data_IF_648898673282
#
_entry.id   IF_648898673282
#
_cell.length_a   1.000
_cell.length_b   1.000
_cell.length_c   1.000
_cell.angle_alpha   90.00
_cell.angle_beta   90.00
_cell.angle_gamma   90.00
#
_symmetry.space_group_name_H-M   'P 1'
#
loop_
_entity.id
_entity.type
_entity.pdbx_description
1 polymer ?
#
# COMPACT_ATOMS: atom_id res chain seq x y z
N UNK A 1 -24.51 13.20 -29.91
CA UNK A 1 -25.52 13.52 -30.66
C UNK A 1 -26.82 13.67 -30.10
N UNK A 2 -26.94 12.94 -28.85
CA UNK A 2 -28.24 13.01 -28.10
C UNK A 2 -28.47 14.95 -27.76
N UNK A 3 -27.85 15.38 -27.54
CA UNK A 3 -28.18 17.09 -26.89
C UNK A 3 -28.35 18.01 -28.27
N UNK A 4 -27.75 17.67 -29.41
CA UNK A 4 -27.45 18.45 -30.13
C UNK A 4 -28.86 17.65 -30.96
N UNK A 5 -29.61 16.60 -31.18
CA UNK A 5 -30.88 16.61 -31.89
C UNK A 5 -32.03 17.54 -30.77
N UNK A 6 -31.83 17.14 -29.46
CA UNK A 6 -32.58 17.90 -28.59
C UNK A 6 -32.73 19.36 -28.24
N UNK A 7 -31.81 19.62 -28.66
CA UNK A 7 -31.62 21.06 -29.07
C UNK A 7 -32.62 21.71 -30.42
N UNK A 8 -32.72 20.53 -31.78
CA UNK A 8 -32.94 20.87 -33.27
C UNK A 8 -34.68 20.76 -32.89
N UNK A 9 -34.76 19.88 -31.83
CA UNK A 9 -36.52 19.71 -31.97
C UNK A 9 -37.15 20.27 -31.15
N UNK A 10 -35.68 20.93 -30.09
CA UNK A 10 -36.81 22.21 -29.26
C UNK A 10 -36.73 23.80 -29.94
N UNK A 11 -36.19 23.57 -30.94
CA UNK A 11 -35.56 24.92 -31.90
C UNK A 11 -35.00 25.73 -31.51
N UNK A 12 -34.00 25.14 -30.33
CA UNK A 12 -32.97 26.20 -30.17
C UNK A 12 -31.85 26.43 -30.96
N UNK A 13 -31.90 25.18 -32.36
CA UNK A 13 -30.73 25.72 -33.52
C UNK A 13 -31.48 25.25 -34.57
N UNK A 14 -31.12 25.71 -35.82
CA UNK A 14 -32.23 25.33 -36.70
C UNK A 14 -31.34 24.13 -37.84
N UNK A 15 -32.00 23.14 -38.46
CA UNK A 15 -31.89 22.20 -38.95
C UNK A 15 -30.35 21.82 -39.69
N UNK A 16 -29.83 22.72 -40.29
CA UNK A 16 -28.73 23.58 -41.07
C UNK A 16 -27.54 23.74 -39.82
N UNK A 17 -27.96 24.40 -38.45
CA UNK A 17 -26.95 23.89 -37.40
C UNK A 17 -26.80 22.96 -37.03
N UNK A 18 -27.61 21.90 -36.81
CA UNK A 18 -27.38 20.88 -36.35
C UNK A 18 -26.42 19.93 -37.16
N UNK A 19 -26.64 19.95 -38.46
CA UNK A 19 -25.67 18.98 -39.48
C UNK A 19 -24.61 19.78 -39.38
N UNK A 20 -24.31 21.06 -39.18
CA UNK A 20 -22.88 21.50 -39.22
C UNK A 20 -22.38 21.08 -38.15
N UNK A 21 -22.62 21.34 -36.73
CA UNK A 21 -22.45 20.99 -35.07
C UNK A 21 -22.27 19.19 -35.48
N UNK A 22 -23.06 18.38 -35.75
CA UNK A 22 -22.91 16.67 -35.86
C UNK A 22 -21.73 16.75 -36.80
N UNK A 23 -21.51 17.06 -37.91
CA UNK A 23 -20.32 17.11 -38.68
C UNK A 23 -18.96 17.85 -38.15
N UNK A 24 -18.70 18.97 -37.23
CA UNK A 24 -18.06 18.97 -36.50
C UNK A 24 -16.75 18.30 -35.74
N UNK A 25 -15.63 18.10 -35.79
CA UNK A 25 -14.98 16.56 -34.80
C UNK A 25 -14.76 16.98 -33.72
N UNK A 26 -15.21 16.35 -32.59
CA UNK A 26 -15.41 16.53 -31.12
C UNK A 26 -13.85 17.37 -30.44
N UNK A 27 -12.98 17.09 -31.46
CA UNK A 27 -11.67 17.61 -30.91
C UNK A 27 -11.52 18.89 -31.34
N UNK A 28 -12.42 19.73 -32.39
CA UNK A 28 -12.24 20.98 -32.90
C UNK A 28 -12.78 21.93 -31.69
N UNK A 29 -11.72 22.68 -31.63
CA UNK A 29 -11.70 23.80 -30.59
C UNK A 29 -11.56 23.34 -29.06
N UNK A 30 -11.13 22.36 -28.90
CA UNK A 30 -10.54 21.67 -27.71
C UNK A 30 -9.38 22.66 -27.19
N UNK A 31 -9.22 23.25 -25.72
CA UNK A 31 -8.34 23.62 -25.20
C UNK A 31 -7.92 22.66 -24.58
N UNK A 32 -6.43 23.00 -24.32
CA UNK A 32 -6.04 21.99 -22.98
C UNK A 32 -6.69 22.03 -21.86
N UNK A 33 -7.14 21.04 -21.16
CA UNK A 33 -7.38 21.14 -20.09
C UNK A 33 -6.59 21.99 -19.08
N UNK A 34 -7.30 22.74 -18.26
CA UNK A 34 -6.32 23.26 -17.14
C UNK A 34 -7.04 22.72 -15.75
N UNK A 35 -6.15 21.72 -15.22
CA UNK A 35 -6.15 20.93 -14.36
C UNK A 35 -6.06 21.86 -13.55
N UNK A 36 -7.52 21.75 -12.93
CA UNK A 36 -7.50 22.95 -11.51
C UNK A 36 -7.90 22.10 -10.41
N UNK A 37 -7.19 21.41 -10.14
CA UNK A 37 -7.56 20.78 -8.93
C UNK A 37 -7.63 21.38 -7.87
N UNK A 38 -8.35 22.34 -6.99
CA UNK A 38 -8.45 22.86 -5.77
C UNK A 38 -7.54 22.57 -5.03
N UNK A 39 -6.48 21.22 -4.85
CA UNK A 39 -6.15 20.72 -4.14
C UNK A 39 -4.35 20.44 -4.21
N UNK A 40 -3.53 21.02 -3.60
CA UNK A 40 -2.07 20.75 -3.78
C UNK A 40 -1.76 19.80 -4.32
N UNK A 41 -1.13 19.23 -4.95
CA UNK A 41 -0.57 17.45 -5.59
C UNK A 41 0.11 16.66 -4.42
N UNK A 42 0.49 17.10 -3.60
CA UNK A 42 1.20 16.26 -2.40
C UNK A 42 0.10 15.33 -1.52
N UNK A 43 -1.49 16.15 -1.77
CA UNK A 43 -2.60 15.59 -1.04
C UNK A 43 -3.46 14.62 -1.61
N UNK A 44 -3.44 14.51 -3.13
CA UNK A 44 -4.12 13.65 -3.64
C UNK A 44 -4.29 12.51 -3.06
N UNK A 45 -3.52 11.67 -3.22
CA UNK A 45 -3.41 10.03 -2.50
C UNK A 45 -4.33 9.80 -1.43
N UNK A 46 -4.22 10.82 -0.54
CA UNK A 46 -4.31 11.48 1.20
C UNK A 46 -6.16 11.87 0.72
N UNK A 47 -6.05 12.64 -0.13
CA UNK A 47 -7.69 12.91 -0.13
C UNK A 47 -8.36 11.62 -0.82
N UNK A 48 -8.00 11.11 -1.77
CA UNK A 48 -8.50 9.82 -2.44
C UNK A 48 -8.95 9.18 -1.48
N UNK A 49 -8.19 8.63 -0.38
CA UNK A 49 -8.72 7.92 0.97
C UNK A 49 -10.00 8.82 2.12
N UNK A 50 -9.75 9.81 1.99
CA UNK A 50 -10.51 10.63 2.62
C UNK A 50 -12.03 10.39 1.85
N UNK A 51 -11.82 10.93 0.70
CA UNK A 51 -13.32 10.52 -0.38
C UNK A 51 -14.03 8.83 -0.19
N UNK A 52 -12.90 8.12 -0.64
CA UNK A 52 -13.15 6.60 0.27
C UNK A 52 -13.76 6.29 1.01
N UNK A 53 -13.07 7.08 2.20
CA UNK A 53 -14.22 6.25 3.31
C UNK A 53 -15.24 7.17 4.09
N UNK A 54 -15.37 8.54 3.77
CA UNK A 54 -16.52 8.94 3.93
C UNK A 54 -17.75 8.68 3.09
N UNK A 55 -17.72 8.11 1.60
CA UNK A 55 -18.56 7.31 0.79
C UNK A 55 -18.96 6.29 1.19
N UNK A 56 -17.89 5.67 2.05
CA UNK A 56 -18.17 4.20 2.37
C UNK A 56 -18.89 4.40 3.87
N UNK A 57 -18.96 5.11 4.97
CA UNK A 57 -19.41 5.42 5.61
C UNK A 57 -20.67 6.00 6.25
N UNK A 58 -20.72 7.03 4.82
CA UNK A 58 -21.89 8.05 5.21
C UNK A 58 -23.01 7.80 3.59
N UNK A 59 -22.19 7.39 2.92
CA UNK A 59 -23.28 7.23 1.54
C UNK A 59 -23.16 8.02 0.57
N UNK A 60 -22.75 9.46 1.04
CA UNK A 60 -22.92 10.41 0.43
C UNK A 60 -21.59 10.79 -0.32
N UNK A 61 -21.39 10.79 -1.70
CA UNK A 61 -20.09 11.32 -2.50
C UNK A 61 -19.99 12.90 -2.34
N UNK A 62 -18.24 13.03 -1.62
CA UNK A 62 -17.94 14.64 -1.52
C UNK A 62 -17.37 15.73 -2.04
N UNK A 63 -17.57 15.08 -3.70
CA UNK A 63 -17.44 15.37 -5.02
C UNK A 63 -18.43 16.16 -5.38
N UNK A 64 -19.85 16.44 -4.91
CA UNK A 64 -21.42 16.21 -4.93
C UNK A 64 -21.90 17.19 -4.25
N UNK A 65 -21.64 16.46 -2.85
CA UNK A 65 -22.12 17.10 -1.61
C UNK A 65 -21.29 17.95 -0.77
N UNK A 66 -21.96 19.33 -0.72
CA UNK A 66 -21.41 20.20 0.58
C UNK A 66 -21.34 19.60 1.49
N UNK A 67 -19.83 19.40 2.08
CA UNK A 67 -19.60 19.01 3.53
C UNK A 67 -18.36 19.44 4.14
N UNK A 68 -18.55 19.71 5.24
CA UNK A 68 -16.75 20.07 5.87
C UNK A 68 -16.61 18.83 6.34
N UNK A 69 -15.24 18.44 6.09
CA UNK A 69 -14.30 17.08 6.11
C UNK A 69 -13.58 17.82 7.09
N UNK A 70 -13.07 17.70 8.38
CA UNK A 70 -11.75 17.54 9.33
C UNK A 70 -11.53 15.87 9.62
N UNK A 71 -9.74 16.05 8.76
CA UNK A 71 -8.98 14.76 8.52
C UNK A 71 -8.05 15.23 9.86
N UNK A 72 -6.99 13.57 9.66
CA UNK A 72 -6.28 13.58 10.48
C UNK A 72 -4.88 13.89 9.97
N UNK A 73 -4.70 14.85 8.82
CA UNK A 73 -3.84 14.96 7.87
C UNK A 73 -2.52 16.00 8.82
N UNK A 74 -1.31 15.29 8.88
CA UNK A 74 -0.37 16.54 9.16
C UNK A 74 0.24 17.39 7.95
N UNK A 75 -0.26 17.93 7.79
CA UNK A 75 -0.03 18.73 6.08
C UNK A 75 1.26 18.93 6.33
N UNK A 76 2.07 19.07 7.41
CA UNK A 76 3.55 19.62 7.35
C UNK A 76 4.26 18.08 6.76
N UNK A 77 4.05 16.95 7.92
CA UNK A 77 4.23 15.79 7.26
C UNK A 77 4.20 15.38 6.13
N UNK A 78 2.77 15.28 5.60
CA UNK A 78 2.44 15.05 4.26
C UNK A 78 2.96 15.91 3.37
N UNK A 79 3.05 17.16 3.24
CA UNK A 79 4.27 17.47 2.32
C UNK A 79 6.11 16.89 2.28
N UNK A 80 5.87 16.80 3.40
CA UNK A 80 7.56 16.57 3.67
C UNK A 80 7.61 14.67 3.01
N UNK A 81 6.77 14.07 3.55
CA UNK A 81 6.62 12.73 2.21
C UNK A 81 6.77 12.77 1.44
N UNK A 82 5.89 14.18 0.54
CA UNK A 82 5.89 13.89 -0.94
C UNK A 82 7.02 14.64 -1.35
N UNK A 83 7.95 15.44 -0.71
CA UNK A 83 9.19 16.07 -1.08
C UNK A 83 10.65 14.64 -1.15
N UNK A 84 10.53 13.96 -0.12
CA UNK A 84 11.45 12.96 0.09
C UNK A 84 11.40 12.15 -1.12
N UNK A 85 10.19 11.75 -1.83
CA UNK A 85 10.10 11.25 -2.93
C UNK A 85 10.50 11.81 -4.27
N UNK A 86 9.75 12.99 -4.35
CA UNK A 86 9.39 13.36 -5.60
C UNK A 86 10.44 14.88 -5.98
N UNK A 87 11.82 14.70 -4.76
CA UNK A 87 12.68 15.94 -5.21
C UNK A 87 14.20 14.87 -5.08
N UNK A 88 15.51 15.08 -5.56
CA UNK A 88 16.28 14.62 -5.53
C UNK A 88 17.38 15.07 -3.59
N UNK A 89 16.68 15.54 -3.19
CA UNK A 89 17.39 16.06 -2.21
C UNK A 89 17.83 14.60 -0.97
N UNK A 90 16.39 13.90 -0.43
CA UNK A 90 16.57 12.56 0.14
C UNK A 90 17.01 11.34 -0.20
N UNK A 91 16.12 10.56 -1.31
CA UNK A 91 16.85 9.55 -2.00
C UNK A 91 17.16 9.63 -3.63
N UNK A 92 18.41 9.21 -3.63
CA UNK A 92 18.64 9.07 -4.98
C UNK A 92 18.50 7.65 -5.61
N UNK A 93 17.03 8.08 -6.82
CA UNK A 93 16.58 6.69 -7.58
C UNK A 93 17.26 6.62 -8.49
N UNK A 94 17.39 5.25 -8.78
CA UNK A 94 18.09 4.97 -10.44
C UNK A 94 17.25 5.60 -11.77
N UNK A 95 15.98 5.91 -11.59
CA UNK A 95 15.38 6.06 -12.77
C UNK A 95 13.60 6.97 -11.81
N UNK A 96 13.28 7.33 -13.12
CA UNK A 96 11.35 8.29 -12.53
C UNK A 96 10.66 7.47 -12.84
N UNK A 97 11.09 6.13 -13.47
CA UNK A 97 10.04 5.20 -13.11
C UNK A 97 9.48 4.26 -12.19
N UNK A 98 10.74 4.11 -10.97
CA UNK A 98 10.73 3.49 -9.89
C UNK A 98 9.55 4.20 -9.00
N UNK A 99 8.85 3.50 -8.76
CA UNK A 99 7.57 3.84 -8.10
C UNK A 99 7.86 3.67 -6.11
N UNK A 100 7.36 4.15 -5.60
CA UNK A 100 7.69 4.11 -3.98
C UNK A 100 6.33 4.54 -3.57
N UNK A 101 5.62 4.11 -2.23
CA UNK A 101 4.79 4.05 -1.60
C UNK A 101 4.72 4.21 -0.21
N UNK A 102 3.82 5.16 0.64
CA UNK A 102 4.54 4.94 2.19
C UNK A 102 3.21 5.33 2.91
N UNK A 103 2.57 5.26 4.24
CA UNK A 103 1.55 4.95 4.99
C UNK A 103 2.14 5.16 6.16
N UNK A 104 2.24 7.05 6.57
CA UNK A 104 2.28 7.52 8.02
C UNK A 104 1.60 7.25 9.13
N UNK A 105 1.47 6.41 10.07
CA UNK A 105 0.48 6.46 11.16
C UNK A 105 0.62 7.09 12.29
N UNK A 106 -0.01 7.54 12.75
CA UNK A 106 0.31 8.36 14.45
C UNK A 106 0.21 6.97 15.30
N UNK A 107 1.33 6.36 16.07
CA UNK A 107 1.26 4.97 16.91
C UNK A 107 0.65 5.06 17.73
N UNK A 108 0.01 6.65 18.28
CA UNK A 108 -0.63 6.65 19.60
C UNK A 108 -2.43 6.33 19.83
N UNK A 109 -2.54 6.19 18.38
CA UNK A 109 -3.99 6.18 17.93
C UNK A 109 -4.32 5.61 16.77
N UNK A 110 -3.33 5.04 15.91
CA UNK A 110 -3.41 4.24 14.61
C UNK A 110 -4.31 5.20 13.51
N UNK A 111 -4.11 6.46 13.69
CA UNK A 111 -4.88 7.68 12.38
C UNK A 111 -3.62 7.63 11.34
N UNK A 112 -4.47 7.57 10.13
CA UNK A 112 -3.17 7.93 9.49
C UNK A 112 -2.98 9.62 9.00
N UNK A 113 -1.40 9.98 9.14
CA UNK A 113 -1.65 11.49 9.13
C UNK A 113 -0.47 11.95 7.74
N UNK A 114 -0.40 10.76 7.13
CA UNK A 114 0.38 11.32 5.61
C UNK A 114 0.57 9.97 4.63
N UNK A 115 0.30 10.13 3.50
CA UNK A 115 0.41 8.83 2.76
C UNK A 115 0.72 9.19 0.76
N UNK A 116 1.30 8.73 0.45
CA UNK A 116 1.65 8.67 -0.40
C UNK A 116 1.56 7.49 -1.23
N UNK A 117 0.93 7.33 -2.55
CA UNK A 117 0.78 5.95 -3.20
C UNK A 117 1.33 5.66 -4.66
N UNK A 118 2.30 6.98 -4.88
CA UNK A 118 3.22 6.67 -6.49
C UNK A 118 3.95 8.25 -6.30
N UNK A 119 4.68 7.77 -6.94
CA UNK A 119 6.47 9.10 -7.22
C UNK A 119 5.74 9.75 -8.62
N UNK A 120 6.00 10.92 -8.91
CA UNK A 120 6.11 11.69 -10.36
C UNK A 120 4.15 11.34 -11.17
N UNK A 121 3.45 11.53 -9.77
CA UNK A 121 2.00 11.60 -11.07
C UNK A 121 1.76 12.42 -11.25
N UNK A 122 1.08 12.43 -12.61
CA UNK A 122 0.95 13.77 -13.78
C UNK A 122 0.18 14.61 -13.22
N UNK A 123 0.41 15.85 -13.45
CA UNK A 123 -0.63 17.04 -13.02
C UNK A 123 -2.03 16.91 -13.28
N UNK A 124 -2.50 15.86 -14.50
CA UNK A 124 -3.60 15.97 -15.54
C UNK A 124 -4.53 14.86 -14.89
N UNK A 125 -3.79 13.94 -14.06
CA UNK A 125 -4.45 12.89 -13.02
C UNK A 125 -4.75 13.24 -11.63
N UNK A 126 -5.98 13.37 -11.30
CA UNK A 126 -6.45 13.22 -10.06
C UNK A 126 -6.64 12.37 -9.31
N UNK A 127 -6.40 12.33 -7.78
CA UNK A 127 -6.87 10.43 -7.27
C UNK A 127 -6.46 9.32 -8.30
N UNK A 128 -4.79 9.55 -8.37
CA UNK A 128 -4.23 8.48 -9.34
C UNK A 128 -4.02 7.25 -8.30
N UNK A 129 -3.25 6.29 -9.00
CA UNK A 129 -2.64 5.08 -8.55
C UNK A 129 -2.47 5.32 -7.04
N UNK A 130 -2.95 4.62 -5.80
CA UNK A 130 -2.41 4.79 -4.55
C UNK A 130 -2.28 3.37 -3.66
N UNK A 131 -0.57 3.18 -4.53
CA UNK A 131 0.33 1.70 -4.00
C UNK A 131 0.39 1.66 -2.25
N UNK A 132 -0.26 2.77 -1.52
CA UNK A 132 -0.04 2.88 -0.37
C UNK A 132 -1.41 2.32 0.78
N UNK A 133 -2.11 2.11 -0.02
CA UNK A 133 -3.18 1.04 0.64
C UNK A 133 -3.30 -0.37 0.11
N UNK A 134 -2.57 -0.65 -1.44
CA UNK A 134 -2.80 -2.20 -2.44
C UNK A 134 -2.03 -3.11 -0.86
N UNK A 135 -2.94 -4.51 -1.18
CA UNK A 135 -2.60 -5.59 -0.47
C UNK A 135 -1.97 -6.70 -1.31
N UNK A 136 -1.86 -6.18 -2.54
CA UNK A 136 -1.40 -7.53 -3.74
C UNK A 136 0.48 -7.36 -3.22
N UNK A 137 0.96 -6.54 -2.73
CA UNK A 137 2.68 -6.89 -2.75
C UNK A 137 3.22 -7.86 -1.82
N UNK A 138 3.95 -8.83 -2.08
CA UNK A 138 5.30 -9.30 -1.34
C UNK A 138 5.70 -8.45 0.01
N UNK A 139 5.57 -8.77 0.96
CA UNK A 139 6.40 -7.75 2.10
C UNK A 139 7.43 -8.46 2.50
N UNK A 140 7.92 -9.58 1.99
CA UNK A 140 9.25 -10.38 2.09
C UNK A 140 9.26 -10.58 3.64
N UNK A 141 10.59 -10.59 4.07
CA UNK A 141 11.31 -10.81 5.46
C UNK A 141 10.39 -9.39 6.23
N UNK A 142 9.86 -8.58 6.11
CA UNK A 142 9.21 -7.38 7.13
C UNK A 142 8.39 -8.30 8.13
N UNK A 143 7.77 -9.16 7.47
CA UNK A 143 6.49 -9.95 8.05
C UNK A 143 7.39 -11.30 9.07
N UNK A 144 8.90 -11.46 9.01
CA UNK A 144 9.55 -12.27 10.18
C UNK A 144 8.80 -11.82 11.60
N UNK A 145 8.92 -10.50 11.72
CA UNK A 145 8.46 -10.14 13.95
C UNK A 145 7.40 -10.79 13.67
N UNK A 146 6.85 -10.63 12.87
CA UNK A 146 4.86 -10.73 12.93
C UNK A 146 4.44 -12.33 13.06
N UNK A 147 4.85 -12.32 11.96
CA UNK A 147 4.44 -14.07 11.38
C UNK A 147 5.09 -15.35 12.49
N UNK A 148 6.63 -14.95 12.62
CA UNK A 148 7.31 -16.04 13.20
C UNK A 148 7.36 -15.84 14.95
N UNK A 149 7.89 -14.74 15.15
CA UNK A 149 8.87 -14.39 16.26
C UNK A 149 8.12 -14.17 17.28
N UNK A 150 6.94 -13.21 17.00
CA UNK A 150 5.99 -12.43 18.05
C UNK A 150 5.27 -13.54 18.33
N UNK A 151 4.48 -14.51 17.98
CA UNK A 151 3.58 -15.81 18.02
C UNK A 151 4.06 -16.79 18.61
N UNK A 152 6.01 -16.77 18.49
CA UNK A 152 6.51 -18.00 19.44
C UNK A 152 6.42 -16.92 20.60
N UNK A 153 6.79 -16.10 21.02
CA UNK A 153 6.73 -15.70 22.18
C UNK A 153 5.56 -15.27 23.01
N UNK A 154 4.64 -14.86 22.07
CA UNK A 154 3.27 -15.18 22.48
C UNK A 154 2.71 -15.77 23.42
N UNK A 155 3.18 -17.13 23.12
CA UNK A 155 2.85 -18.43 23.10
C UNK A 155 3.82 -19.80 23.64
N UNK A 156 4.61 -18.77 24.39
CA UNK A 156 5.98 -19.03 24.86
C UNK A 156 6.54 -20.49 24.40
N UNK A 157 6.81 -20.19 23.20
CA UNK A 157 7.78 -21.32 22.83
C UNK A 157 9.04 -20.68 22.94
N UNK A 158 9.34 -19.37 22.80
CA UNK A 158 10.43 -19.02 23.48
C UNK A 158 9.97 -17.58 24.23
N UNK A 159 11.47 -18.11 25.48
CA UNK A 159 11.01 -17.20 26.84
C UNK A 159 11.80 -16.28 26.82
N UNK A 160 12.71 -15.64 25.81
CA UNK A 160 13.76 -14.42 26.15
C UNK A 160 13.79 -14.61 24.48
N UNK A 161 14.55 -13.10 23.99
CA UNK A 161 15.25 -12.61 23.20
C UNK A 161 16.86 -13.25 23.27
N UNK A 162 17.22 -13.91 24.43
CA UNK A 162 18.39 -14.48 24.27
C UNK A 162 18.17 -15.90 23.98
N UNK A 163 16.84 -16.24 23.93
CA UNK A 163 16.92 -17.68 23.31
C UNK A 163 18.03 -18.36 22.43
N UNK A 164 18.41 -19.32 22.43
CA UNK A 164 19.21 -19.98 21.33
C UNK A 164 18.24 -20.91 20.03
N UNK A 165 18.19 -20.07 18.84
CA UNK A 165 18.17 -20.65 17.75
C UNK A 165 19.11 -20.96 17.04
N UNK A 166 18.33 -21.78 15.74
CA UNK A 166 19.38 -22.79 15.35
C UNK A 166 19.34 -22.33 13.51
N UNK A 167 20.85 -21.79 13.18
CA UNK A 167 21.16 -21.50 11.78
C UNK A 167 21.68 -22.61 11.69
N UNK A 168 21.30 -23.25 10.63
CA UNK A 168 22.07 -24.50 10.11
C UNK A 168 21.52 -25.37 8.81
N UNK A 169 21.42 -26.16 8.18
CA UNK A 169 20.93 -26.36 7.37
C UNK A 169 19.90 -27.22 7.28
N UNK A 170 18.68 -26.81 6.84
CA UNK A 170 17.26 -27.04 7.59
C UNK A 170 16.29 -26.68 6.26
N UNK A 171 15.26 -28.16 5.96
CA UNK A 171 14.36 -28.39 5.14
C UNK A 171 12.96 -27.60 5.53
N UNK A 172 11.88 -26.84 4.79
CA UNK A 172 10.89 -26.87 4.76
C UNK A 172 10.28 -27.96 5.38
N UNK A 173 9.63 -27.88 6.69
CA UNK A 173 8.83 -28.93 7.42
C UNK A 173 8.19 -29.77 6.43
N UNK A 174 8.01 -30.91 6.64
CA UNK A 174 7.72 -31.96 5.60
C UNK A 174 7.83 -32.15 4.45
N UNK A 175 8.85 -31.63 3.87
CA UNK A 175 9.32 -31.90 2.32
C UNK A 175 11.16 -31.94 2.44
N UNK A 176 11.74 -32.02 1.27
CA UNK A 176 13.03 -32.37 1.23
C UNK A 176 13.71 -30.93 0.40
N UNK A 177 12.72 -29.63 0.35
CA UNK A 177 13.03 -28.57 -0.32
C UNK A 177 14.29 -27.56 0.61
N UNK A 178 15.43 -27.51 0.97
CA UNK A 178 16.18 -26.97 1.68
C UNK A 178 15.54 -25.47 1.85
N UNK A 179 15.68 -24.63 3.01
CA UNK A 179 15.72 -23.17 3.17
C UNK A 179 16.90 -22.27 3.12
N UNK A 180 17.33 -21.51 2.28
CA UNK A 180 18.73 -20.75 2.37
C UNK A 180 18.74 -19.43 2.67
N UNK A 181 19.47 -19.15 3.59
CA UNK A 181 19.82 -17.61 4.29
C UNK A 181 20.35 -17.05 3.09
N UNK A 182 19.92 -15.53 2.74
CA UNK A 182 20.85 -14.78 1.08
C UNK A 182 21.80 -15.21 1.36
N UNK A 183 22.35 -15.28 2.04
CA UNK A 183 23.87 -16.00 1.82
C UNK A 183 24.80 -16.76 1.59
N UNK A 184 23.90 -17.96 1.74
CA UNK A 184 23.56 -19.32 1.56
C UNK A 184 24.78 -20.12 3.07
N UNK A 185 25.15 -19.11 4.24
CA UNK A 185 25.77 -19.23 4.96
C UNK A 185 25.15 -19.82 6.08
N UNK A 186 25.78 -20.17 7.25
CA UNK A 186 25.18 -20.54 8.43
C UNK A 186 25.96 -19.91 9.95
N UNK A 187 25.42 -19.76 10.83
CA UNK A 187 25.81 -19.09 11.84
C UNK A 187 25.70 -20.11 13.13
N UNK A 188 25.41 -21.07 13.13
CA UNK A 188 25.21 -22.39 14.04
C UNK A 188 24.37 -21.66 14.93
N UNK A 189 24.21 -21.62 16.38
CA UNK A 189 23.90 -21.31 17.41
C UNK A 189 24.20 -19.88 17.47
N UNK A 190 23.19 -19.23 17.45
CA UNK A 190 22.60 -17.75 17.67
C UNK A 190 21.58 -17.13 18.52
N UNK A 191 21.74 -16.40 18.98
CA UNK A 191 20.35 -15.54 20.08
C UNK A 191 19.21 -14.91 18.95
N UNK A 192 17.87 -15.52 19.45
CA UNK A 192 16.80 -15.18 18.63
C UNK A 192 17.09 -13.49 18.47
N UNK A 193 17.05 -12.85 19.03
CA UNK A 193 17.50 -11.32 18.61
C UNK A 193 18.59 -11.16 17.67
N UNK A 194 19.75 -11.98 17.48
CA UNK A 194 20.82 -11.75 16.39
C UNK A 194 20.29 -12.22 15.43
N UNK A 195 19.41 -13.50 15.29
CA UNK A 195 18.61 -13.84 14.20
C UNK A 195 17.65 -12.93 13.29
N UNK A 196 16.66 -12.36 14.73
CA UNK A 196 16.30 -11.57 13.94
C UNK A 196 17.24 -10.06 13.21
N UNK A 197 18.19 -9.75 13.94
CA UNK A 197 18.54 -8.73 13.58
C UNK A 197 19.37 -8.74 11.67
N UNK A 198 19.70 -10.31 12.23
CA UNK A 198 20.26 -10.86 10.75
C UNK A 198 19.25 -11.26 9.61
N UNK A 199 17.97 -11.05 10.29
CA UNK A 199 17.17 -11.58 9.28
C UNK A 199 16.95 -12.36 8.72
N UNK A 200 17.61 -13.36 9.39
CA UNK A 200 17.97 -15.22 9.01
C UNK A 200 16.21 -16.04 8.38
N UNK A 201 16.80 -16.62 7.41
CA UNK A 201 15.46 -17.65 7.14
C UNK A 201 15.00 -18.85 7.69
N UNK A 202 16.63 -19.20 7.78
CA UNK A 202 16.53 -20.38 8.63
C UNK A 202 15.44 -20.40 9.95
N UNK A 203 16.27 -19.52 11.07
CA UNK A 203 15.40 -19.51 12.39
C UNK A 203 14.18 -19.24 11.86
N UNK A 204 13.62 -18.11 11.06
CA UNK A 204 12.43 -17.77 11.27
C UNK A 204 11.42 -18.99 10.81
N UNK A 205 11.65 -19.74 9.76
CA UNK A 205 11.45 -20.99 9.13
C UNK A 205 11.13 -22.20 10.26
N UNK A 206 12.13 -22.62 11.07
CA UNK A 206 12.19 -23.15 12.22
C UNK A 206 11.57 -22.97 13.50
N UNK A 207 11.77 -21.46 13.37
CA UNK A 207 10.13 -20.90 14.81
C UNK A 207 9.03 -20.95 13.98
N UNK A 208 8.53 -20.64 13.58
CA UNK A 208 7.76 -20.89 12.50
C UNK A 208 6.48 -22.26 12.42
N UNK A 209 7.54 -23.07 12.62
CA UNK A 209 7.50 -24.76 12.89
C UNK A 209 6.99 -24.66 14.14
N UNK A 210 7.65 -24.24 14.95
CA UNK A 210 7.62 -24.90 16.65
C UNK A 210 6.55 -23.71 16.77
N UNK A 211 6.35 -22.68 16.53
CA UNK A 211 4.58 -22.07 16.85
C UNK A 211 3.35 -23.25 16.17
N UNK A 212 3.57 -23.60 14.95
CA UNK A 212 2.96 -23.99 14.25
C UNK A 212 1.72 -22.94 13.40
N UNK A 213 1.29 -23.74 12.16
CA UNK A 213 0.56 -22.80 10.79
C UNK A 213 -0.50 -21.98 11.68
N UNK A 214 -1.47 -23.48 12.42
CA UNK A 214 -2.87 -22.59 12.93
C UNK A 214 -2.63 -21.96 14.23
N UNK A 215 -2.01 -21.65 14.87
CA UNK A 215 -1.69 -20.87 16.19
C UNK A 215 -1.21 -19.36 15.67
N UNK A 216 0.12 -19.49 14.58
CA UNK A 216 0.68 -18.21 13.90
C UNK A 216 -0.60 -17.88 13.07
N UNK A 217 -1.23 -18.33 12.30
CA UNK A 217 -2.63 -18.03 11.63
C UNK A 217 -3.79 -17.25 12.43
N UNK A 218 -3.89 -18.18 14.17
CA UNK A 218 -4.89 -17.49 14.81
C UNK A 218 -4.46 -15.99 15.66
N UNK A 219 -3.59 -15.89 15.51
CA UNK A 219 -2.39 -14.82 15.97
C UNK A 219 -2.22 -13.49 15.27
N UNK A 220 -2.37 -14.13 13.42
CA UNK A 220 -1.99 -12.78 12.89
C UNK A 220 -3.53 -12.22 12.49
N UNK A 221 -4.60 -12.93 12.49
CA UNK A 221 -6.04 -12.87 12.37
C UNK A 221 -6.28 -11.80 13.78
N UNK A 222 -5.77 -11.74 14.82
CA UNK A 222 -6.18 -11.23 15.93
C UNK A 222 -5.34 -9.77 15.67
N UNK A 223 -4.50 -9.82 15.19
CA UNK A 223 -4.11 -8.36 14.33
C UNK A 223 -4.61 -7.79 13.53
N UNK A 224 -5.83 -8.33 12.68
CA UNK A 224 -6.56 -7.83 11.48
C UNK A 224 -5.84 -8.29 10.38
N UNK A 225 -4.79 -9.46 10.37
CA UNK A 225 -4.18 -9.65 8.53
C UNK A 225 -4.78 -11.24 8.88
N UNK A 226 -4.91 -11.26 7.80
CA UNK A 226 -5.81 -12.57 7.16
C UNK A 226 -5.30 -13.02 6.36
N UNK A 227 -4.52 -14.38 6.59
CA UNK A 227 -4.49 -15.14 5.18
C UNK A 227 -5.30 -16.16 4.78
N UNK A 228 -5.24 -16.07 3.35
CA UNK A 228 -6.21 -17.35 3.22
C UNK A 228 -6.31 -18.68 3.51
N UNK A 229 -4.76 -19.07 3.71
CA UNK A 229 -4.41 -20.29 3.65
C UNK A 229 -2.64 -19.67 4.17
N UNK A 230 -1.70 -20.40 5.08
CA UNK A 230 -0.68 -20.08 5.64
C UNK A 230 0.14 -21.05 5.63
N UNK A 231 1.23 -21.33 4.85
CA UNK A 231 2.41 -22.13 4.36
C UNK A 231 4.01 -22.05 5.33
N UNK A 232 4.75 -22.58 5.59
CA UNK A 232 6.38 -22.80 6.08
C UNK A 232 6.61 -21.25 5.19
N UNK A 233 6.95 -21.33 3.70
CA UNK A 233 7.24 -20.48 3.04
C UNK A 233 6.97 -19.03 3.84
N UNK A 234 5.85 -18.75 4.61
CA UNK A 234 4.81 -17.44 4.99
C UNK A 234 6.22 -16.97 5.99
N UNK A 235 7.12 -18.16 6.71
CA UNK A 235 7.89 -17.04 7.46
C UNK A 235 8.87 -16.14 6.99
N UNK A 236 8.78 -16.14 5.59
CA UNK A 236 10.27 -15.71 4.59
C UNK A 236 9.36 -14.38 3.84
N UNK A 237 7.90 -14.49 3.40
CA UNK A 237 7.51 -14.14 2.34
C UNK A 237 5.91 -14.36 2.44
N UNK A 238 4.80 -13.02 2.28
CA UNK A 238 3.42 -13.49 2.24
C UNK A 238 2.87 -13.61 0.99
#
# INVERSE_FOLDING_TARGET
NLVLSEMKNQGYISAEQYEKAVNTPITDGLQSLKSASNYPAYMDNYLKEVINQVEEETGYNLLTTGMDVYTNVDQEAQKHLWDIYNTDEYVAYPDDELQVASTIVDVSNGKVIAQLGARHQSSNVSFGINQAVETNRDWGSTMKPITDYAPALEYGVYDSTATIVHDEPYNYPGTDIPVYNWDRGYFGNITLQYALQQSRNVPAVETLNKVGLNRAKTFLNGLGIDYPSIHYSNAISS
#
